data_IF_747082559487
#
_entry.id   IF_747082559487
#
_cell.length_a   1.000
_cell.length_b   1.000
_cell.length_c   1.000
_cell.angle_alpha   90.00
_cell.angle_beta   90.00
_cell.angle_gamma   90.00
#
_symmetry.space_group_name_H-M   'P 1'
#
loop_
_entity.id
_entity.type
_entity.pdbx_description
1 polymer ?
#
# COMPACT_ATOMS: atom_id res chain seq x y z
N UNK A 1 14.42 -1.89 43.56
CA UNK A 1 14.97 -2.11 42.22
C UNK A 1 13.99 -1.18 40.91
N UNK A 2 13.45 -2.57 40.88
CA UNK A 2 12.74 -2.20 39.14
C UNK A 2 11.51 -1.68 39.21
N UNK A 3 10.71 -1.62 40.02
CA UNK A 3 9.50 -1.13 40.89
C UNK A 3 9.90 0.68 40.93
N UNK A 4 11.03 0.48 42.00
CA UNK A 4 11.11 2.50 41.72
C UNK A 4 11.73 3.00 40.86
N UNK A 5 12.26 2.58 39.61
CA UNK A 5 12.69 3.10 38.38
C UNK A 5 11.32 3.35 37.36
N UNK A 6 11.00 2.69 37.72
CA UNK A 6 9.66 2.17 36.55
C UNK A 6 8.48 3.30 36.56
N UNK A 7 8.35 4.28 38.04
CA UNK A 7 7.38 5.01 37.75
C UNK A 7 7.90 6.34 36.51
N UNK A 8 9.34 6.45 37.20
CA UNK A 8 10.06 7.28 36.08
C UNK A 8 9.56 6.74 34.51
N UNK A 9 9.84 5.76 34.53
CA UNK A 9 9.77 5.19 33.13
C UNK A 9 8.68 5.47 32.07
N UNK A 10 7.84 4.53 33.50
CA UNK A 10 6.02 4.73 32.86
C UNK A 10 5.80 6.44 32.52
N UNK A 11 5.81 7.16 33.24
CA UNK A 11 5.68 7.95 32.80
C UNK A 11 6.30 8.95 31.70
N UNK A 12 7.64 8.47 31.41
CA UNK A 12 8.33 8.46 30.20
C UNK A 12 7.42 8.03 29.06
N UNK A 13 7.02 6.84 29.29
CA UNK A 13 6.66 6.06 28.11
C UNK A 13 5.46 6.14 27.70
N UNK A 14 4.33 6.94 28.72
CA UNK A 14 3.20 7.55 28.42
C UNK A 14 3.16 8.96 27.51
N UNK A 15 4.26 9.64 28.13
CA UNK A 15 4.51 10.77 27.47
C UNK A 15 5.18 10.88 25.82
N UNK A 16 5.78 9.87 25.59
CA UNK A 16 6.56 9.60 24.48
C UNK A 16 4.92 8.86 23.57
N UNK A 17 4.13 7.76 24.14
CA UNK A 17 3.00 7.24 23.20
C UNK A 17 1.99 8.77 22.95
N UNK A 18 2.12 9.58 23.91
CA UNK A 18 0.65 10.83 24.05
C UNK A 18 1.75 11.64 22.49
N UNK A 19 2.70 11.66 22.61
CA UNK A 19 3.54 12.30 20.97
C UNK A 19 3.20 11.34 19.84
N UNK A 20 3.53 9.98 20.00
CA UNK A 20 2.91 9.34 18.66
C UNK A 20 1.69 9.27 18.76
N UNK A 21 0.42 9.59 19.29
CA UNK A 21 -0.76 9.42 19.14
C UNK A 21 -1.43 10.81 18.73
N UNK A 22 -0.87 12.23 18.89
CA UNK A 22 -0.99 13.65 18.39
C UNK A 22 -0.86 13.80 17.23
N UNK A 23 0.24 13.10 16.32
CA UNK A 23 1.06 13.29 15.57
C UNK A 23 0.01 12.57 14.69
N UNK A 24 -1.04 13.21 13.48
CA UNK A 24 -1.77 13.26 12.19
C UNK A 24 -1.63 11.71 11.98
N UNK A 25 -2.70 10.99 11.32
CA UNK A 25 -2.92 10.30 10.65
C UNK A 25 -1.70 9.41 10.01
N UNK A 26 -0.90 8.41 10.55
CA UNK A 26 0.46 7.49 10.18
C UNK A 26 -0.42 7.03 9.06
N UNK A 27 -0.35 7.18 7.73
CA UNK A 27 -0.59 6.57 7.04
C UNK A 27 0.28 5.32 6.59
N UNK A 28 1.63 5.14 7.19
CA UNK A 28 2.22 3.83 6.76
C UNK A 28 2.71 3.26 8.46
N UNK A 29 2.05 2.03 8.31
CA UNK A 29 1.77 1.00 9.78
C UNK A 29 4.33 0.96 9.82
N UNK A 30 4.96 0.96 8.91
CA UNK A 30 6.42 1.21 8.94
C UNK A 30 6.82 2.26 10.08
N UNK A 31 6.22 3.34 9.76
CA UNK A 31 6.57 4.56 10.15
C UNK A 31 6.50 5.01 11.66
N UNK A 32 5.08 4.25 12.14
CA UNK A 32 4.59 3.47 13.21
C UNK A 32 6.32 2.65 14.04
N UNK A 33 6.44 1.79 13.26
CA UNK A 33 7.47 0.92 13.58
C UNK A 33 8.70 1.39 14.16
N UNK A 34 9.06 2.66 13.55
CA UNK A 34 10.23 2.98 13.29
C UNK A 34 10.42 3.77 14.51
N UNK A 35 9.46 4.77 14.98
CA UNK A 35 9.14 5.34 16.16
C UNK A 35 9.26 4.63 17.42
N UNK A 36 8.43 3.66 17.93
CA UNK A 36 8.73 2.68 18.41
C UNK A 36 9.95 1.73 18.91
N UNK A 37 10.76 1.54 17.98
CA UNK A 37 11.94 0.88 18.13
C UNK A 37 12.53 2.62 18.54
N UNK A 38 12.68 3.33 17.91
CA UNK A 38 13.72 4.76 18.67
C UNK A 38 13.27 5.06 19.80
N UNK A 39 12.15 4.81 20.59
CA UNK A 39 11.11 5.06 21.67
C UNK A 39 12.22 3.97 22.99
N UNK A 40 12.01 2.77 22.66
CA UNK A 40 12.39 1.39 23.47
C UNK A 40 14.37 1.78 23.27
N UNK A 41 14.35 1.68 21.91
CA UNK A 41 16.08 1.91 21.98
C UNK A 41 16.39 2.71 23.20
N UNK A 42 15.82 4.09 23.30
CA UNK A 42 16.42 5.46 23.58
C UNK A 42 16.24 5.24 25.50
N UNK A 43 15.05 4.57 25.57
CA UNK A 43 14.64 4.26 26.87
C UNK A 43 15.48 3.04 28.00
N UNK A 44 15.42 1.96 27.16
CA UNK A 44 16.80 1.07 27.54
C UNK A 44 18.15 1.45 27.85
N UNK A 45 18.38 2.18 26.92
CA UNK A 45 19.73 2.84 26.99
C UNK A 45 20.20 4.00 28.54
N UNK A 46 18.57 4.82 28.41
CA UNK A 46 18.48 5.49 29.61
C UNK A 46 18.53 4.60 30.94
N UNK A 47 18.07 3.28 31.22
CA UNK A 47 18.15 2.33 32.46
C UNK A 47 19.63 2.26 32.00
N UNK A 48 20.33 2.29 31.41
CA UNK A 48 21.86 1.76 31.30
C UNK A 48 21.81 0.34 31.17
N UNK A 49 20.78 -0.65 30.45
CA UNK A 49 20.94 -1.82 29.83
C UNK A 49 21.37 -1.94 28.48
N UNK A 50 22.34 -2.04 28.34
CA UNK A 50 22.88 -2.11 26.86
C UNK A 50 22.64 -2.88 26.19
N UNK A 51 22.53 -4.18 26.52
CA UNK A 51 22.36 -6.00 26.45
C UNK A 51 20.64 -5.86 25.77
N UNK A 52 19.98 -5.25 26.10
CA UNK A 52 18.70 -5.44 25.67
C UNK A 52 18.13 -4.80 24.58
N UNK A 53 18.98 -3.31 24.70
CA UNK A 53 18.79 -2.56 23.85
C UNK A 53 19.13 -2.98 22.65
N UNK A 54 20.64 -3.70 22.94
CA UNK A 54 21.36 -4.16 21.57
C UNK A 54 20.55 -5.17 20.91
N UNK A 55 20.30 -6.55 21.66
CA UNK A 55 19.23 -6.96 21.35
C UNK A 55 17.96 -7.00 20.53
N UNK A 56 17.54 -6.20 21.07
CA UNK A 56 16.16 -5.96 20.65
C UNK A 56 16.58 -4.95 19.40
N UNK A 57 17.09 -4.35 19.47
CA UNK A 57 17.59 -3.64 18.23
C UNK A 57 17.80 -4.09 16.91
N UNK A 58 18.79 -6.05 17.51
CA UNK A 58 18.81 -6.47 16.42
C UNK A 58 17.72 -7.11 16.07
N UNK A 59 16.88 -7.76 16.83
CA UNK A 59 15.61 -8.30 16.42
C UNK A 59 14.42 -7.24 15.56
N UNK A 60 14.37 -6.17 16.11
CA UNK A 60 13.63 -5.63 15.10
C UNK A 60 14.60 -4.99 13.91
N UNK A 61 15.83 -4.94 13.64
CA UNK A 61 16.27 -4.89 12.08
C UNK A 61 16.30 -5.75 11.63
N UNK A 62 15.63 -7.32 12.05
CA UNK A 62 15.81 -8.63 11.05
C UNK A 62 14.19 -8.66 10.87
N UNK A 63 13.31 -8.04 12.02
CA UNK A 63 11.91 -7.99 11.09
C UNK A 63 11.70 -7.11 9.92
N UNK A 64 11.99 -5.70 10.36
CA UNK A 64 11.95 -4.46 9.05
C UNK A 64 12.70 -5.11 7.81
N UNK A 65 14.17 -6.00 7.91
CA UNK A 65 14.49 -6.71 7.02
C UNK A 65 13.55 -7.69 5.92
N UNK A 66 12.77 -8.38 7.02
CA UNK A 66 11.95 -9.44 6.30
C UNK A 66 10.47 -8.47 5.61
N UNK A 67 10.08 -7.30 6.55
CA UNK A 67 8.65 -7.13 6.03
C UNK A 67 9.07 -5.59 5.05
N UNK A 68 10.35 -5.19 4.61
CA UNK A 68 11.20 -4.67 3.92
C UNK A 68 11.14 -5.21 2.39
N UNK A 69 11.46 -6.95 2.46
CA UNK A 69 11.21 -7.76 1.21
C UNK A 69 9.82 -7.66 0.76
N UNK A 70 8.50 -7.67 1.81
CA UNK A 70 7.47 -7.96 0.98
C UNK A 70 7.07 -6.42 0.82
N UNK A 71 7.86 -5.76 -0.35
CA UNK A 71 7.48 -4.53 -1.04
C UNK A 71 5.94 -4.54 -1.18
N UNK A 72 5.49 -3.30 -0.98
CA UNK A 72 4.14 -2.92 -2.08
C UNK A 72 4.34 -3.04 -2.80
N UNK A 73 3.90 -4.12 -3.38
CA UNK A 73 3.29 -4.17 -4.83
C UNK A 73 3.09 -2.58 -5.21
N UNK A 74 3.17 -1.82 -5.65
CA UNK A 74 2.43 -0.67 -5.95
C UNK A 74 1.59 -1.04 -7.00
N UNK A 75 0.74 -1.12 -6.61
CA UNK A 75 -0.58 -1.45 -7.06
C UNK A 75 -1.27 0.09 -8.14
N UNK A 76 -1.61 -0.74 -9.47
CA UNK A 76 -2.09 0.37 -10.43
C UNK A 76 -3.90 -0.05 -10.37
N UNK A 77 -4.40 1.07 -11.28
CA UNK A 77 -5.91 0.56 -11.12
C UNK A 77 -6.26 1.34 -12.30
N UNK A 78 -6.47 0.48 -13.04
CA UNK A 78 -7.73 0.49 -14.55
C UNK A 78 -9.19 0.83 -14.22
N UNK A 79 -9.33 2.01 -14.57
CA UNK A 79 -10.90 2.01 -14.74
C UNK A 79 -11.20 2.34 -15.93
N UNK A 80 -12.53 1.57 -16.37
CA UNK A 80 -13.25 1.87 -18.01
C UNK A 80 -14.26 2.01 -17.47
N UNK A 81 -15.22 3.16 -18.05
CA UNK A 81 -16.35 2.92 -18.45
C UNK A 81 -16.78 3.03 -19.76
N UNK A 82 -18.19 2.63 -19.94
CA UNK A 82 -18.79 2.46 -21.41
C UNK A 82 -20.19 1.63 -21.12
N UNK A 83 -20.87 1.93 -22.21
CA UNK A 83 -21.68 1.27 -22.55
C UNK A 83 -22.06 -0.54 -21.52
N UNK A 84 -23.25 -0.63 -21.14
CA UNK A 84 -23.29 -1.49 -20.22
C UNK A 84 -23.37 -3.20 -21.44
N UNK A 85 -23.47 -2.80 -22.47
CA UNK A 85 -23.66 -3.70 -23.74
C UNK A 85 -22.28 -4.15 -24.03
N UNK A 86 -21.32 -3.35 -23.67
CA UNK A 86 -19.71 -4.02 -23.92
C UNK A 86 -19.14 -4.39 -22.93
N UNK A 87 -19.94 -4.72 -21.62
CA UNK A 87 -19.09 -5.21 -20.26
C UNK A 87 -18.14 -6.60 -20.66
N UNK A 88 -18.96 -7.38 -20.95
CA UNK A 88 -18.50 -8.67 -21.84
C UNK A 88 -17.09 -8.14 -22.46
N UNK A 89 -17.37 -7.57 -23.38
CA UNK A 89 -16.05 -7.41 -24.67
C UNK A 89 -15.00 -6.69 -23.90
N UNK A 90 -15.34 -5.60 -22.59
CA UNK A 90 -14.49 -5.09 -21.85
C UNK A 90 -13.37 -5.83 -21.25
N UNK A 91 -14.34 -7.05 -20.13
CA UNK A 91 -13.99 -8.01 -19.03
C UNK A 91 -12.79 -9.13 -20.14
N UNK A 92 -13.28 -9.47 -21.31
CA UNK A 92 -12.61 -10.70 -22.00
C UNK A 92 -11.18 -9.44 -22.68
N UNK A 93 -11.32 -8.52 -22.97
CA UNK A 93 -10.00 -7.65 -23.74
C UNK A 93 -8.95 -7.57 -22.82
N UNK A 94 -9.29 -7.08 -21.38
CA UNK A 94 -8.64 -6.95 -20.24
C UNK A 94 -8.05 -8.69 -20.00
N UNK A 95 -8.70 -9.19 -19.76
CA UNK A 95 -8.20 -10.59 -19.01
C UNK A 95 -7.38 -11.07 -20.28
N UNK A 96 -7.59 -10.76 -21.75
CA UNK A 96 -6.74 -11.38 -22.30
C UNK A 96 -5.20 -10.69 -22.16
N UNK A 97 -5.73 -9.05 -22.52
CA UNK A 97 -4.41 -8.64 -22.51
C UNK A 97 -3.41 -8.42 -21.67
N UNK A 98 -3.70 -8.75 -20.18
CA UNK A 98 -3.13 -9.05 -19.00
C UNK A 98 -2.70 -10.66 -18.77
N UNK A 99 -3.25 -11.20 -19.25
CA UNK A 99 -3.26 -12.95 -19.36
C UNK A 99 -3.76 -13.67 -17.82
N UNK A 100 -4.70 -12.48 -17.60
CA UNK A 100 -6.02 -13.40 -16.70
C UNK A 100 -4.77 -12.95 -15.13
N UNK A 101 -3.91 -12.06 -15.63
CA UNK A 101 -3.12 -11.18 -13.99
C UNK A 101 -3.93 -9.90 -13.26
N UNK A 102 -4.82 -9.88 -13.68
CA UNK A 102 -5.67 -8.65 -13.13
C UNK A 102 -7.03 -9.23 -12.10
N UNK A 103 -6.84 -8.49 -11.21
CA UNK A 103 -8.47 -9.01 -10.56
C UNK A 103 -9.17 -7.52 -10.39
N UNK A 104 -10.67 -7.95 -10.72
CA UNK A 104 -11.83 -6.81 -10.77
C UNK A 104 -12.11 -6.54 -9.59
N UNK A 105 -12.06 -5.51 -9.20
CA UNK A 105 -12.30 -5.22 -7.84
C UNK A 105 -13.75 -4.55 -7.28
N UNK A 106 -13.81 -3.69 -8.20
CA UNK A 106 -15.60 -3.20 -8.48
C UNK A 106 -15.94 -3.00 -9.67
N UNK A 107 -16.72 -3.43 -9.94
CA UNK A 107 -17.98 -3.39 -10.71
C UNK A 107 -19.41 -2.19 -10.45
N UNK A 108 -19.44 -1.39 -10.90
CA UNK A 108 -20.82 -0.26 -10.95
C UNK A 108 -21.24 -0.43 -12.53
N UNK A 109 -22.43 -1.33 -12.24
CA UNK A 109 -23.47 -1.31 -13.54
C UNK A 109 -24.92 -0.27 -13.19
N UNK A 110 -24.96 0.33 -14.01
CA UNK A 110 -26.14 1.17 -14.26
C UNK A 110 -27.33 0.75 -15.14
N UNK A 111 -27.87 1.56 -15.57
CA UNK A 111 -29.30 0.96 -16.38
C UNK A 111 -28.99 1.05 -17.73
N UNK A 112 -27.76 1.90 -18.21
CA UNK A 112 -26.86 2.46 -19.38
C UNK A 112 -25.88 2.42 -19.44
N UNK A 113 -25.15 2.30 -18.24
CA UNK A 113 -23.34 2.15 -18.57
C UNK A 113 -22.91 1.07 -16.96
N UNK A 114 -21.64 0.52 -17.55
CA UNK A 114 -20.55 0.46 -16.70
C UNK A 114 -19.39 0.89 -16.24
N UNK A 115 -18.61 1.00 -15.39
CA UNK A 115 -17.77 1.27 -15.00
C UNK A 115 -17.07 -0.27 -14.50
N UNK A 116 -15.56 -0.42 -14.32
CA UNK A 116 -15.12 -1.18 -13.80
C UNK A 116 -14.28 -0.91 -13.58
N UNK A 117 -13.66 -1.50 -12.54
CA UNK A 117 -11.85 -1.01 -11.68
C UNK A 117 -11.45 -1.98 -11.68
N UNK A 118 -10.27 -2.23 -12.22
CA UNK A 118 -9.33 -3.39 -12.06
C UNK A 118 -8.17 -2.99 -11.41
N UNK A 119 -7.64 -3.94 -10.48
CA UNK A 119 -6.43 -3.79 -9.72
C UNK A 119 -5.23 -4.55 -10.39
N UNK A 120 -4.36 -4.01 -10.80
CA UNK A 120 -3.22 -4.26 -11.20
C UNK A 120 -1.59 -4.20 -10.50
N UNK A 121 -0.89 -5.02 -10.89
CA UNK A 121 0.64 -4.83 -10.22
C UNK A 121 0.82 -4.13 -11.58
N UNK A 122 2.10 -3.29 -10.88
CA UNK A 122 2.67 -2.66 -11.88
C UNK A 122 3.87 -3.58 -12.79
N UNK A 123 4.33 -4.04 -12.28
CA UNK A 123 5.36 -5.54 -12.60
C UNK A 123 4.34 -5.51 -13.83
N UNK A 124 3.14 -6.37 -13.72
CA UNK A 124 2.29 -7.15 -14.53
C UNK A 124 1.94 -5.81 -15.95
N UNK A 125 2.08 -4.57 -15.18
CA UNK A 125 1.50 -3.49 -16.38
C UNK A 125 2.55 -3.02 -17.08
N UNK A 126 3.97 -2.50 -16.46
CA UNK A 126 5.00 -2.41 -17.20
C UNK A 126 5.21 -3.76 -17.86
N UNK A 127 4.99 -5.00 -18.38
CA UNK A 127 5.85 -6.22 -18.51
C UNK A 127 4.50 -5.90 -19.76
N UNK A 128 3.17 -5.65 -19.44
CA UNK A 128 2.30 -5.62 -21.53
C UNK A 128 2.34 -4.44 -21.66
N UNK A 129 2.90 -3.27 -21.24
CA UNK A 129 3.20 -2.41 -21.92
C UNK A 129 3.83 -1.76 -22.62
N UNK A 130 5.16 -2.97 -22.72
CA UNK A 130 5.94 -3.17 -23.89
C UNK A 130 5.62 -3.77 -24.91
N UNK A 131 4.19 -4.37 -24.83
CA UNK A 131 3.40 -4.95 -26.35
C UNK A 131 3.14 -3.62 -27.43
N UNK A 132 3.43 -3.96 -28.47
CA UNK A 132 3.44 -2.71 -29.59
C UNK A 132 1.73 -2.15 -29.45
N UNK A 133 0.88 -2.20 -28.51
CA UNK A 133 -0.47 -1.58 -28.35
C UNK A 133 -0.30 -1.61 -26.96
N UNK A 134 -0.98 -0.25 -26.78
CA UNK A 134 -1.22 -0.10 -25.17
C UNK A 134 -2.58 -0.59 -24.70
N UNK A 135 -3.06 -0.64 -23.76
CA UNK A 135 -4.54 -1.32 -23.31
C UNK A 135 -5.41 -0.78 -23.89
N UNK A 136 -4.81 0.98 -23.59
CA UNK A 136 -5.92 2.26 -24.00
C UNK A 136 -6.36 2.10 -25.31
N UNK A 137 -5.53 1.51 -26.37
CA UNK A 137 -5.89 2.05 -27.68
C UNK A 137 -6.72 0.15 -27.96
N UNK A 138 -6.11 -0.66 -27.13
CA UNK A 138 -7.06 -1.57 -27.09
C UNK A 138 -8.80 -1.62 -27.06
N UNK A 139 -8.79 -0.87 -26.08
CA UNK A 139 -10.29 -0.49 -25.05
C UNK A 139 -11.03 0.26 -25.78
N UNK A 140 -9.89 1.37 -26.37
CA UNK A 140 -10.58 2.24 -27.35
C UNK A 140 -10.93 1.33 -28.73
N UNK A 141 -10.87 0.75 -29.25
CA UNK A 141 -11.14 0.25 -30.27
C UNK A 141 -12.84 -0.51 -29.78
N UNK A 142 -12.96 -0.98 -29.09
CA UNK A 142 -14.45 -1.33 -28.36
C UNK A 142 -15.32 -0.02 -28.53
N UNK A 143 -16.67 -0.59 -29.15
CA UNK A 143 -17.75 0.88 -29.83
C UNK A 143 -18.20 0.81 -28.04
N UNK A 144 -18.29 2.20 -28.03
CA UNK A 144 -19.45 2.69 -26.96
C UNK A 144 -18.32 3.17 -25.40
N UNK A 145 -17.15 2.70 -25.94
CA UNK A 145 -16.27 3.10 -24.60
C UNK A 145 -16.32 4.94 -24.19
N UNK A 146 -16.47 5.42 -23.31
CA UNK A 146 -16.67 6.50 -22.82
C UNK A 146 -15.17 7.15 -22.26
N UNK A 147 -14.50 6.35 -21.43
CA UNK A 147 -13.04 6.63 -20.90
C UNK A 147 -12.44 5.46 -20.39
N UNK A 148 -11.13 5.40 -20.18
CA UNK A 148 -10.19 4.78 -20.04
C UNK A 148 -9.26 5.37 -19.25
N UNK A 149 -9.06 5.33 -17.19
CA UNK A 149 -7.95 6.02 -17.09
C UNK A 149 -7.28 4.41 -16.15
N UNK A 150 -5.91 5.08 -16.33
CA UNK A 150 -5.29 4.38 -15.58
C UNK A 150 -4.38 5.32 -14.31
N UNK A 151 -4.59 4.97 -13.05
CA UNK A 151 -4.18 5.47 -12.03
C UNK A 151 -3.05 4.98 -11.11
N UNK A 152 -2.08 5.48 -11.08
CA UNK A 152 -0.97 4.51 -10.45
C UNK A 152 -1.30 5.28 -8.71
N UNK A 153 -1.95 3.96 -7.79
CA UNK A 153 -1.81 4.31 -6.14
C UNK A 153 -0.68 4.27 -6.01
N UNK A 154 0.25 5.28 -6.14
CA UNK A 154 1.01 6.19 -5.25
C UNK A 154 0.44 6.53 -3.86
N UNK A 155 0.87 5.92 -2.86
CA UNK A 155 0.86 6.32 -1.44
C UNK A 155 1.30 7.83 -1.43
N UNK A 156 1.75 8.66 -2.18
CA UNK A 156 1.79 10.09 -2.01
C UNK A 156 0.51 10.55 -2.46
N UNK A 157 0.09 10.57 -1.40
CA UNK A 157 -1.02 12.10 -1.76
C UNK A 157 -0.44 12.65 -0.04
N UNK A 158 0.45 13.74 -0.49
CA UNK A 158 0.91 14.58 -0.08
C UNK A 158 0.11 15.71 -0.09
N UNK A 159 -1.06 16.53 0.41
CA UNK A 159 -1.41 17.22 0.36
C UNK A 159 -2.12 17.44 1.85
#
# INVERSE_FOLDING_TARGET
TAIGNNVALSLGMVGALSIVRFRTAIKDSRDTVYIFWAVVVGLSCGVGDYITAGVGSAVVFFVLLILGQVKNENRMLLIVRGARSTDTRIMSTVSEYFKRRVDLRVENTTVDQVELIYEISRKVYKKSSKQMTSIQECLYKIEHIEYVNVVSQDDDISG
#
